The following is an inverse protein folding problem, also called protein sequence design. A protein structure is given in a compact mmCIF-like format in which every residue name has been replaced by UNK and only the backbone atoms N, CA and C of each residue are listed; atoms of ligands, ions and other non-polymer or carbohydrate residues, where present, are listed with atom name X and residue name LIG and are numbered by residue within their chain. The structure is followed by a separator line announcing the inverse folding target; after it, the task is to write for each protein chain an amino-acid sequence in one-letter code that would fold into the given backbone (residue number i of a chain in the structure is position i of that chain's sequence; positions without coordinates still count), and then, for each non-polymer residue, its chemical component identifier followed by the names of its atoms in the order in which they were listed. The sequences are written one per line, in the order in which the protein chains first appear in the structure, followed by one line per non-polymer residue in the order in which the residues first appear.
data_IF_015924243731
#
_entry.id   IF_015924243731
#
_cell.length_a   1.000
_cell.length_b   1.000
_cell.length_c   1.000
_cell.angle_alpha   90.00
_cell.angle_beta   90.00
_cell.angle_gamma   90.00
#
_symmetry.space_group_name_H-M   'P 1'
#
loop_
_entity.id
_entity.type
_entity.pdbx_description
1 polymer ?
#
# COMPACT_ATOMS: atom_id res chain seq x y z
N UNK A 1 9.32 7.97 -18.73
CA UNK A 1 9.33 7.68 -17.18
C UNK A 1 9.21 8.96 -16.03
N UNK A 2 10.06 10.06 -16.69
CA UNK A 2 9.81 11.03 -15.61
C UNK A 2 8.37 11.75 -15.27
N UNK A 3 7.26 11.67 -16.61
CA UNK A 3 6.35 12.17 -16.98
C UNK A 3 4.99 11.00 -15.64
N UNK A 4 5.48 9.29 -15.98
CA UNK A 4 4.93 8.51 -14.71
C UNK A 4 4.87 8.88 -13.84
N UNK A 5 6.26 9.56 -13.20
CA UNK A 5 6.81 9.79 -12.01
C UNK A 5 6.05 10.56 -11.27
N UNK A 6 5.82 11.91 -12.08
CA UNK A 6 5.03 13.45 -11.77
C UNK A 6 3.59 13.20 -11.57
N UNK A 7 3.43 11.92 -11.68
CA UNK A 7 1.30 11.17 -12.15
C UNK A 7 0.88 10.55 -11.05
N UNK A 8 2.28 9.40 -10.37
CA UNK A 8 1.61 8.72 -9.45
C UNK A 8 0.98 9.33 -8.36
N UNK A 9 0.01 8.46 -7.67
CA UNK A 9 -0.54 8.93 -6.91
C UNK A 9 0.28 7.96 -5.72
N UNK A 10 0.70 8.42 -4.46
CA UNK A 10 1.55 7.97 -3.49
C UNK A 10 0.28 6.85 -2.62
N UNK A 11 -0.75 7.09 -3.09
CA UNK A 11 -2.16 6.55 -2.27
C UNK A 11 -2.62 5.41 -3.18
N UNK A 12 -3.27 4.68 -2.27
CA UNK A 12 -4.26 3.47 -2.88
C UNK A 12 -5.78 3.61 -1.70
N UNK A 13 -6.79 3.30 -1.92
CA UNK A 13 -8.19 3.17 -1.62
C UNK A 13 -8.31 1.95 -1.72
N UNK A 14 -8.75 0.86 -0.87
CA UNK A 14 -9.04 -0.34 -1.56
C UNK A 14 -10.19 -0.91 -0.29
N UNK A 15 -10.76 -0.06 0.21
CA UNK A 15 -12.13 0.02 1.22
C UNK A 15 -13.15 -0.65 0.17
N UNK A 16 -14.10 -1.26 1.22
CA UNK A 16 -14.74 -1.90 0.62
C UNK A 16 -15.00 -2.66 -0.32
N UNK A 17 -13.82 -3.18 -0.81
CA UNK A 17 -13.23 -3.76 -1.77
C UNK A 17 -12.98 -5.36 -1.27
N UNK A 18 -13.28 -6.86 -2.03
CA UNK A 18 -13.70 -8.23 -1.65
C UNK A 18 -11.71 -8.28 -1.63
N UNK A 19 -11.44 -9.10 -0.60
CA UNK A 19 -9.61 -9.61 -0.02
C UNK A 19 -8.97 -9.78 -1.61
N UNK A 20 -9.45 -10.85 -2.72
CA UNK A 20 -8.70 -11.11 -3.31
C UNK A 20 -8.48 -9.63 -4.58
N UNK A 21 -9.97 -8.73 -5.04
CA UNK A 21 -10.09 -7.66 -5.62
C UNK A 21 -8.67 -6.65 -4.91
N UNK A 22 -9.05 -6.49 -3.77
CA UNK A 22 -7.86 -5.56 -2.52
C UNK A 22 -6.54 -5.94 -3.17
N UNK A 23 -6.23 -7.12 -2.99
CA UNK A 23 -4.60 -7.70 -3.16
C UNK A 23 -4.18 -7.39 -4.56
N UNK A 24 -4.84 -8.04 -5.36
CA UNK A 24 -4.51 -7.76 -6.80
C UNK A 24 -4.34 -6.08 -6.85
N UNK A 25 -4.80 -5.16 -6.43
CA UNK A 25 -5.14 -3.76 -6.94
C UNK A 25 -3.64 -3.20 -6.06
N UNK A 26 -3.43 -3.54 -5.14
CA UNK A 26 -1.98 -3.55 -4.11
C UNK A 26 -0.86 -4.04 -4.93
N UNK A 27 -1.45 -5.26 -5.31
CA UNK A 27 -0.24 -5.69 -5.85
C UNK A 27 0.23 -4.37 -7.26
N UNK A 28 -0.54 -4.01 -8.38
CA UNK A 28 -0.31 -3.62 -9.28
C UNK A 28 0.31 -2.07 -8.73
N UNK A 29 -0.41 -1.83 -7.37
CA UNK A 29 0.05 -0.41 -7.28
C UNK A 29 1.94 -0.60 -6.48
N UNK A 30 2.14 -1.16 -5.55
CA UNK A 30 3.16 -1.65 -5.29
C UNK A 30 4.39 -1.85 -6.24
N UNK A 31 3.80 -2.66 -7.35
CA UNK A 31 4.44 -2.75 -8.28
C UNK A 31 5.24 -1.53 -9.59
N UNK A 32 4.07 -0.22 -9.47
CA UNK A 32 4.30 0.64 -9.75
C UNK A 32 5.05 1.63 -9.69
N UNK A 33 4.91 1.67 -8.19
CA UNK A 33 5.56 2.77 -6.96
C UNK A 33 6.99 2.09 -7.20
N UNK A 34 7.75 0.84 -7.14
CA UNK A 34 8.70 0.90 -7.33
C UNK A 34 9.21 0.89 -8.81
N UNK A 35 8.25 0.70 -9.84
CA UNK A 35 9.01 1.04 -11.40
C UNK A 35 9.54 2.28 -11.50
N UNK A 36 8.50 3.34 -10.47
CA UNK A 36 9.07 5.11 -10.90
C UNK A 36 9.71 5.25 -9.61
N UNK A 37 10.28 4.90 -9.15
CA UNK A 37 11.09 4.65 -8.07
C UNK A 37 10.79 5.70 -6.80
N UNK A 38 9.43 5.30 -6.16
CA UNK A 38 8.87 6.17 -4.95
C UNK A 38 9.49 5.53 -3.64
N UNK A 39 9.97 6.30 -2.80
CA UNK A 39 10.38 6.35 -1.69
C UNK A 39 9.15 5.67 -0.57
N UNK A 40 8.05 6.32 -0.96
CA UNK A 40 7.14 5.61 -0.09
C UNK A 40 5.58 5.51 -0.67
N UNK A 41 5.17 4.81 0.14
CA UNK A 41 3.46 4.60 -0.33
C UNK A 41 2.58 4.60 0.37
N UNK A 42 1.31 4.83 0.20
CA UNK A 42 0.24 4.31 1.44
C UNK A 42 -1.19 3.75 1.09
N UNK A 43 -1.72 2.96 1.56
CA UNK A 43 -2.65 1.83 1.26
C UNK A 43 -3.48 2.15 2.40
N UNK A 44 -4.77 2.43 1.47
CA UNK A 44 -6.12 2.62 3.20
C UNK A 44 -6.88 1.74 2.81
N UNK A 45 -6.80 0.45 3.66
CA UNK A 45 -7.75 -0.57 3.76
C UNK A 45 -8.90 -0.28 5.14
N UNK A 46 -8.90 0.90 5.88
CA UNK A 46 -9.73 0.69 7.04
C UNK A 46 -9.36 0.04 7.69
N UNK A 47 -10.14 0.08 9.17
CA UNK A 47 -9.75 -0.76 10.15
C UNK A 47 -10.66 -1.93 10.45
N UNK A 48 -12.00 -1.46 9.92
CA UNK A 48 -13.09 -2.90 9.97
C UNK A 48 -12.68 -3.92 10.60
N UNK A 49 -12.77 -5.50 10.58
CA UNK A 49 -12.39 -6.65 10.86
C UNK A 49 -11.03 -6.93 10.85
N UNK A 50 -10.06 -5.59 10.30
CA UNK A 50 -9.27 -5.99 10.30
C UNK A 50 -8.15 -7.00 8.95
N UNK A 51 -9.38 -7.82 8.15
CA UNK A 51 -8.93 -8.75 7.31
C UNK A 51 -7.79 -8.11 6.01
N UNK A 52 -8.61 -7.02 5.74
CA UNK A 52 -7.80 -6.19 4.56
C UNK A 52 -6.48 -6.56 4.98
N UNK A 53 -6.28 -5.29 5.69
CA UNK A 53 -5.06 -5.35 6.95
C UNK A 53 -3.88 -6.22 6.67
N UNK A 54 -4.82 -7.49 7.01
CA UNK A 54 -3.82 -8.90 7.51
C UNK A 54 -3.22 -9.64 5.97
N UNK A 55 -4.40 -9.10 5.08
CA UNK A 55 -4.12 -9.48 3.85
C UNK A 55 -2.66 -8.97 3.10
N UNK A 56 -2.92 -7.89 3.07
CA UNK A 56 -1.74 -6.75 2.33
C UNK A 56 -0.93 -6.60 3.68
N UNK A 57 -0.66 -6.85 4.32
CA UNK A 57 0.79 -7.13 5.47
C UNK A 57 1.37 -8.42 4.86
N UNK A 58 0.51 -9.46 4.96
CA UNK A 58 1.31 -10.72 4.19
C UNK A 58 1.56 -10.93 2.79
N UNK A 59 1.02 -10.49 2.23
CA UNK A 59 1.88 -10.06 0.70
C UNK A 59 2.75 -9.37 0.67
N UNK A 60 2.77 -8.08 1.50
CA UNK A 60 4.37 -7.14 1.85
C UNK A 60 5.25 -7.71 2.49
N UNK A 61 5.24 -8.43 2.82
CA UNK A 61 6.04 -9.16 3.43
C UNK A 61 6.79 -10.28 2.25
N UNK A 62 6.51 -10.43 1.40
CA UNK A 62 6.71 -11.56 -0.01
C UNK A 62 7.71 -10.29 -1.25
N UNK A 63 7.12 -9.19 -1.10
CA UNK A 63 7.67 -8.36 -2.16
C UNK A 63 9.48 -8.02 -1.50
N UNK A 64 10.11 -8.13 -2.52
CA UNK A 64 11.39 -7.47 -2.30
C UNK A 64 11.72 -6.58 -2.24
N UNK A 65 11.10 -5.55 -2.81
CA UNK A 65 10.95 -4.23 -3.00
C UNK A 65 10.90 -3.03 -1.74
N UNK A 66 9.87 -4.41 -1.03
CA UNK A 66 9.49 -3.61 0.64
C UNK A 66 10.36 -3.49 1.54
N UNK A 67 11.23 -2.37 1.70
CA UNK A 67 11.89 -2.52 3.24
C UNK A 67 11.42 -2.42 4.46
N UNK A 68 10.15 -1.57 4.76
CA UNK A 68 9.64 -1.70 5.99
C UNK A 68 7.74 -1.07 5.72
N UNK A 69 6.71 -1.68 6.38
CA UNK A 69 5.74 -0.77 6.48
C UNK A 69 5.09 -1.30 8.00
N UNK A 70 4.02 0.02 8.52
CA UNK A 70 3.84 -0.09 9.69
C UNK A 70 2.27 0.86 9.36
N UNK A 71 1.44 0.36 10.45
CA UNK A 71 0.28 1.48 10.41
C UNK A 71 0.76 3.05 10.65
N UNK A 72 0.15 3.64 10.30
CA UNK A 72 0.19 5.16 9.80
C UNK A 72 -0.10 5.42 11.17
N UNK A 73 0.91 6.74 11.36
CA UNK A 73 0.44 8.02 12.78
C UNK A 73 -0.83 7.61 13.15
N UNK A 74 -1.59 8.10 14.22
CA UNK A 74 -3.13 8.11 14.86
C UNK A 74 -3.46 8.80 14.02
N UNK A 75 -2.83 10.43 14.09
CA UNK A 75 -3.79 12.00 13.26
C UNK A 75 -3.34 11.50 12.21
N UNK A 76 -3.32 11.12 11.21
CA UNK A 76 -3.03 10.47 10.39
C UNK A 76 -3.79 9.39 9.38
N UNK A 77 -4.70 8.81 10.50
CA UNK A 77 -5.57 7.85 10.01
C UNK A 77 -5.31 6.48 10.66
N UNK A 78 -4.18 6.16 11.48
CA UNK A 78 -3.88 5.51 12.31
C UNK A 78 -4.23 3.41 11.53
N UNK A 79 -4.22 2.74 11.90
CA UNK A 79 -4.42 1.48 12.13
C UNK A 79 -5.47 1.33 10.85
N UNK A 80 -6.28 2.01 10.51
CA UNK A 80 -6.71 1.90 8.57
C UNK A 80 -5.68 2.21 7.72
N UNK A 81 -4.61 2.42 7.62
CA UNK A 81 -3.65 2.92 6.88
C UNK A 81 -2.22 2.09 7.14
N UNK A 82 -1.77 0.81 6.10
CA UNK A 82 -0.30 0.70 6.05
C UNK A 82 0.40 1.77 5.26
N UNK A 83 1.26 2.17 6.02
CA UNK A 83 2.64 3.09 5.16
C UNK A 83 3.57 1.78 5.32
N UNK A 84 4.15 2.12 3.58
CA UNK A 84 5.18 1.39 3.09
C UNK A 84 6.03 1.93 2.66
N UNK A 85 7.88 1.45 2.96
CA UNK A 85 8.94 1.97 2.68
C UNK A 85 9.57 1.34 1.50
N UNK A 86 9.92 1.67 0.38
CA UNK A 86 10.15 1.04 -0.59
C UNK A 86 12.24 1.50 -0.53
N UNK A 87 12.10 0.32 -1.52
CA UNK A 87 13.99 0.34 -1.87
C UNK A 87 14.30 1.08 -3.20
#
# INVERSE_FOLDING_TARGET
MYEKKLNFKQDIDVRGMRGEEALQAVTYFVDDAILVGMDRVRILHGTGTGILRSLIRQYLQTVPGVKHFADEHVQFGGAGITVVDLV
#
